data_IF_382795434598
#
_entry.id   IF_382795434598
#
_cell.length_a   1.000
_cell.length_b   1.000
_cell.length_c   1.000
_cell.angle_alpha   90.00
_cell.angle_beta   90.00
_cell.angle_gamma   90.00
#
_symmetry.space_group_name_H-M   'P 1'
#
loop_
_entity.id
_entity.type
_entity.pdbx_description
1 polymer ?
#
# COMPACT_ATOMS: atom_id res chain seq x y z
N UNK A 1 32.10 13.67 -11.25
CA UNK A 1 30.67 13.96 -10.34
C UNK A 1 29.14 13.96 -10.56
N UNK A 2 28.94 12.29 -10.59
CA UNK A 2 27.96 12.30 -11.18
C UNK A 2 26.85 10.82 -10.46
N UNK A 3 27.04 10.13 -9.32
CA UNK A 3 26.82 9.27 -8.75
C UNK A 3 25.81 9.36 -7.94
N UNK A 4 25.00 10.40 -7.04
CA UNK A 4 24.11 10.00 -6.96
C UNK A 4 22.65 10.69 -7.20
N UNK A 5 22.67 11.28 -8.42
CA UNK A 5 21.76 10.89 -9.43
C UNK A 5 21.02 9.85 -9.71
N UNK A 6 21.45 8.85 -10.34
CA UNK A 6 21.88 7.60 -10.86
C UNK A 6 21.06 6.39 -9.86
N UNK A 7 21.90 6.88 -8.57
CA UNK A 7 21.25 5.81 -7.62
C UNK A 7 19.97 6.70 -7.05
N UNK A 8 19.07 7.51 -7.16
CA UNK A 8 17.75 8.10 -7.15
C UNK A 8 17.19 7.66 -8.01
N UNK A 9 17.14 7.14 -8.91
CA UNK A 9 16.73 7.32 -10.51
C UNK A 9 16.33 5.55 -10.02
N UNK A 10 17.18 5.02 -9.75
CA UNK A 10 17.28 3.33 -10.09
C UNK A 10 16.42 2.89 -9.23
N UNK A 11 16.89 3.87 -7.56
CA UNK A 11 15.41 3.48 -6.82
C UNK A 11 13.74 3.25 -6.72
N UNK A 12 13.81 4.99 -7.62
CA UNK A 12 12.83 5.24 -7.79
C UNK A 12 12.04 4.58 -8.93
N UNK A 13 12.72 3.92 -10.22
CA UNK A 13 12.56 2.86 -11.09
C UNK A 13 12.13 1.62 -10.40
N UNK A 14 12.52 1.35 -9.65
CA UNK A 14 12.18 -0.11 -8.74
C UNK A 14 11.27 -0.49 -7.52
N UNK A 15 10.84 1.10 -7.39
CA UNK A 15 9.42 1.14 -6.66
C UNK A 15 8.33 1.33 -7.23
N UNK A 16 8.50 1.95 -8.60
CA UNK A 16 7.64 2.00 -10.01
C UNK A 16 7.53 0.38 -10.42
N UNK A 17 8.27 0.03 -10.81
CA UNK A 17 8.04 -1.45 -11.12
C UNK A 17 7.18 -2.76 -10.08
N UNK A 18 7.30 -2.28 -8.79
CA UNK A 18 6.63 -2.74 -7.63
C UNK A 18 5.79 -2.47 -7.92
N UNK A 19 5.60 -1.19 -7.87
CA UNK A 19 3.70 -0.70 -8.33
C UNK A 19 3.33 -1.12 -9.21
N UNK A 20 4.01 -1.30 -10.24
CA UNK A 20 3.13 -1.76 -11.44
C UNK A 20 3.19 -3.49 -11.48
N UNK A 21 3.98 -4.10 -10.79
CA UNK A 21 3.63 -5.38 -10.84
C UNK A 21 2.37 -5.71 -9.61
N UNK A 22 2.53 -5.30 -8.44
CA UNK A 22 1.03 -5.31 -7.54
C UNK A 22 -0.53 -4.87 -8.40
N UNK A 23 -0.26 -3.85 -9.25
CA UNK A 23 -1.73 -3.38 -9.97
C UNK A 23 -2.04 -4.61 -10.90
N UNK A 24 -1.23 -4.62 -12.12
CA UNK A 24 -1.13 -6.02 -12.92
C UNK A 24 -1.05 -7.22 -12.60
N UNK A 25 -0.30 -8.06 -11.96
CA UNK A 25 0.06 -9.26 -11.32
C UNK A 25 -1.10 -9.85 -10.29
N UNK A 26 -0.53 -8.84 -9.37
CA UNK A 26 -1.99 -8.71 -7.78
C UNK A 26 -3.22 -9.60 -8.31
N UNK A 27 -4.36 -9.08 -8.76
CA UNK A 27 -5.22 -9.05 -9.44
C UNK A 27 -5.57 -10.92 -9.61
N UNK A 28 -4.08 -11.34 -10.45
CA UNK A 28 -4.08 -12.79 -11.00
C UNK A 28 -3.50 -13.54 -9.86
N UNK A 29 -2.31 -13.36 -9.50
CA UNK A 29 -2.14 -13.74 -7.95
C UNK A 29 -2.00 -13.00 -6.94
N UNK A 30 -3.27 -13.00 -5.96
CA UNK A 30 -3.49 -12.33 -4.88
C UNK A 30 -2.29 -12.61 -3.41
N UNK A 31 -2.22 -13.93 -3.49
CA UNK A 31 -0.97 -14.42 -2.31
C UNK A 31 0.38 -13.63 -2.89
N UNK A 32 1.02 -13.65 -4.46
CA UNK A 32 1.67 -13.00 -4.73
C UNK A 32 1.75 -11.51 -4.75
N UNK A 33 0.88 -11.07 -4.87
CA UNK A 33 0.46 -9.76 -4.93
C UNK A 33 0.71 -8.83 -3.48
N UNK A 34 0.32 -9.69 -2.42
CA UNK A 34 0.61 -9.62 -0.78
C UNK A 34 2.09 -9.20 -0.69
N UNK A 35 2.57 -10.31 -1.44
CA UNK A 35 4.14 -10.59 -1.12
C UNK A 35 4.99 -9.19 -1.85
N UNK A 36 4.61 -8.74 -3.39
CA UNK A 36 4.70 -7.81 -3.48
C UNK A 36 4.02 -6.08 -2.68
N UNK A 37 3.29 -6.05 -2.15
CA UNK A 37 3.01 -5.20 -1.07
C UNK A 37 4.12 -5.17 -0.37
N UNK A 38 4.07 -6.53 0.67
CA UNK A 38 4.86 -6.36 1.76
C UNK A 38 6.60 -5.94 1.48
N UNK A 39 6.82 -6.31 -0.05
CA UNK A 39 8.66 -6.16 -0.15
C UNK A 39 8.34 -4.24 -0.62
N UNK A 40 7.31 -3.87 -1.48
CA UNK A 40 7.67 -2.36 -1.79
C UNK A 40 7.44 -1.69 -0.32
N UNK A 41 6.70 -1.36 1.16
CA UNK A 41 6.67 -1.38 2.05
C UNK A 41 8.03 -1.01 2.99
N UNK A 42 8.56 -2.75 2.57
CA UNK A 42 9.99 -2.87 3.15
C UNK A 42 10.97 -1.80 2.49
N UNK A 43 10.80 -1.73 1.03
CA UNK A 43 11.79 -1.40 0.16
C UNK A 43 11.53 0.71 0.26
N UNK A 44 10.41 1.26 1.21
CA UNK A 44 10.30 1.88 1.89
C UNK A 44 11.57 2.80 3.10
N UNK A 45 11.10 1.63 4.13
CA UNK A 45 12.12 1.69 5.30
C UNK A 45 13.28 1.59 4.97
N UNK A 46 13.90 0.68 3.98
CA UNK A 46 15.46 0.29 3.67
C UNK A 46 15.84 1.42 3.10
N UNK A 47 15.20 2.07 1.89
CA UNK A 47 15.37 3.64 1.28
C UNK A 47 14.96 4.75 2.59
N UNK A 48 14.90 4.59 3.90
CA UNK A 48 14.41 5.51 4.66
C UNK A 48 13.58 6.73 3.81
N UNK A 49 12.08 6.48 3.03
CA UNK A 49 11.27 6.89 2.44
C UNK A 49 10.20 6.51 3.43
N UNK A 50 9.82 7.91 3.76
CA UNK A 50 8.64 8.07 4.55
C UNK A 50 7.74 8.59 4.06
N UNK A 51 6.98 8.37 2.81
CA UNK A 51 6.15 9.30 2.45
C UNK A 51 4.77 8.40 2.70
N UNK A 52 3.89 9.03 3.82
CA UNK A 52 2.98 8.41 3.97
C UNK A 52 1.37 8.16 3.11
N UNK A 53 1.53 8.97 1.98
CA UNK A 53 0.12 8.35 1.37
C UNK A 53 0.83 7.51 0.25
N UNK A 54 1.78 7.85 0.30
CA UNK A 54 2.33 5.80 -0.88
C UNK A 54 2.38 4.65 0.22
N UNK A 55 2.58 4.58 1.76
CA UNK A 55 2.35 3.92 1.85
C UNK A 55 1.22 3.12 3.02
N UNK A 56 0.02 4.07 2.73
CA UNK A 56 -0.97 4.42 2.53
C UNK A 56 -1.25 3.42 1.40
N UNK A 57 -1.45 3.93 0.21
CA UNK A 57 -1.79 3.52 -1.00
C UNK A 57 -1.53 1.97 -1.16
N UNK A 58 -0.02 1.34 -0.95
CA UNK A 58 0.16 0.23 -0.54
C UNK A 58 -0.48 -0.91 0.31
N UNK A 59 -0.66 -0.42 1.56
CA UNK A 59 -1.70 -0.93 2.59
C UNK A 59 -3.26 -1.08 1.91
N UNK A 60 -4.16 -0.17 1.17
CA UNK A 60 -4.85 -0.42 0.77
C UNK A 60 -4.84 -1.29 -0.64
N UNK A 61 -3.87 -1.49 -1.39
CA UNK A 61 -3.57 -2.47 -2.28
C UNK A 61 -3.85 -3.89 -1.65
N UNK A 62 -3.02 -4.19 -0.36
CA UNK A 62 -2.96 -4.76 0.09
C UNK A 62 -4.01 -5.37 0.76
N UNK A 63 -4.51 -4.80 1.49
CA UNK A 63 -6.55 -4.59 1.46
C UNK A 63 -6.99 -5.44 0.11
N UNK A 64 -6.93 -4.81 -0.79
CA UNK A 64 -8.07 -5.29 -1.82
C UNK A 64 -7.65 -6.64 -2.23
N UNK A 65 -6.16 -7.16 -2.11
CA UNK A 65 -5.72 -8.02 -2.27
C UNK A 65 -5.96 -9.66 -1.64
N UNK A 66 -6.23 -8.96 -0.02
CA UNK A 66 -6.43 -10.02 0.96
C UNK A 66 -8.36 -10.03 0.57
N UNK A 67 -8.97 -8.90 0.26
CA UNK A 67 -10.48 -9.61 0.02
C UNK A 67 -10.24 -10.43 -1.11
N UNK A 68 -9.76 -10.64 -2.28
CA UNK A 68 -9.81 -11.23 -3.33
C UNK A 68 -9.60 -13.02 -2.84
N UNK A 69 -8.60 -13.05 -1.33
CA UNK A 69 -8.25 -14.14 -0.78
C UNK A 69 -9.45 -14.40 0.05
N UNK A 70 -10.53 -14.25 0.23
CA UNK A 70 -11.02 -14.09 1.12
C UNK A 70 -10.97 -13.99 2.58
N UNK A 71 -9.87 -13.58 2.90
CA UNK A 71 -8.53 -13.45 4.04
C UNK A 71 -9.45 -12.04 4.97
N UNK A 72 -10.75 -11.92 4.90
CA UNK A 72 -11.37 -10.66 5.55
C UNK A 72 -10.41 -10.25 7.04
N UNK A 73 -9.96 -10.95 8.24
CA UNK A 73 -8.63 -10.80 8.46
C UNK A 73 -7.74 -10.07 8.73
N UNK A 74 -7.32 -10.31 7.59
CA UNK A 74 -5.88 -9.88 7.27
C UNK A 74 -6.02 -8.45 6.39
N UNK A 75 -7.51 -8.43 5.28
CA UNK A 75 -8.09 -7.50 4.64
C UNK A 75 -8.03 -5.99 5.82
N UNK A 76 -8.67 -6.36 7.16
CA UNK A 76 -8.92 -5.79 8.07
C UNK A 76 -7.36 -5.39 8.92
N UNK A 77 -6.46 -5.95 8.60
CA UNK A 77 -5.09 -5.69 9.06
C UNK A 77 -4.50 -4.53 8.43
N UNK A 78 -4.38 -4.81 7.08
CA UNK A 78 -4.09 -4.09 5.53
C UNK A 78 -4.78 -2.24 6.28
N UNK A 79 -6.36 -2.14 5.91
CA UNK A 79 -6.97 -1.34 6.35
C UNK A 79 -6.68 -0.34 7.20
N UNK A 80 -6.14 -1.41 8.75
CA UNK A 80 -5.87 -0.84 9.75
C UNK A 80 -4.75 0.21 9.43
N UNK A 81 -3.63 -0.36 8.95
CA UNK A 81 -2.50 -0.15 8.52
C UNK A 81 -2.86 1.36 7.21
N UNK A 82 -3.21 1.18 6.94
CA UNK A 82 -3.39 2.14 5.92
C UNK A 82 -4.21 3.61 6.76
N UNK A 83 -5.45 3.11 7.36
CA UNK A 83 -5.89 4.12 7.94
C UNK A 83 -4.72 4.78 9.00
N UNK A 84 -4.00 3.98 9.63
CA UNK A 84 -2.63 4.58 10.40
C UNK A 84 -1.87 5.67 9.68
N UNK A 85 -1.65 5.30 8.17
CA UNK A 85 -0.52 6.19 7.58
C UNK A 85 -1.82 7.29 6.62
N UNK A 86 -3.16 7.51 6.92
CA UNK A 86 -3.85 8.51 6.66
C UNK A 86 -3.76 9.42 7.33
N UNK A 87 -3.97 8.62 8.58
CA UNK A 87 -3.80 9.75 9.77
C UNK A 87 -2.26 10.71 9.84
N UNK A 88 -1.41 10.11 9.67
CA UNK A 88 -0.05 10.86 9.38
C UNK A 88 0.11 12.02 8.35
N UNK A 89 -0.96 11.34 7.10
CA UNK A 89 -0.36 12.69 5.50
C UNK A 89 -1.77 13.68 5.67
N UNK A 90 -2.84 13.52 6.35
CA UNK A 90 -3.99 14.16 6.36
C UNK A 90 -4.42 14.84 7.68
N UNK A 91 -4.45 14.01 8.95
CA UNK A 91 -4.42 13.80 9.85
C UNK A 91 -6.27 13.31 9.99
N UNK A 92 -6.71 13.62 11.39
CA UNK A 92 -7.93 13.04 11.73
C UNK A 92 -9.11 13.14 10.93
N UNK A 93 -9.82 14.22 10.54
CA UNK A 93 -10.53 14.69 9.88
C UNK A 93 -10.57 15.20 8.03
N UNK A 94 -9.37 14.20 7.78
CA UNK A 94 -8.90 14.09 6.07
C UNK A 94 -10.03 12.92 5.54
N UNK A 95 -10.25 13.50 4.26
CA UNK A 95 -11.48 12.68 3.61
C UNK A 95 -10.46 11.12 3.42
N UNK A 96 -9.36 10.95 3.06
CA UNK A 96 -9.11 9.42 2.92
C UNK A 96 -8.75 8.83 4.63
N UNK A 97 -8.57 9.75 5.65
CA UNK A 97 -8.30 9.28 7.32
C UNK A 97 -9.94 8.69 6.93
N UNK A 98 -10.72 9.42 6.77
CA UNK A 98 -12.62 9.08 6.95
C UNK A 98 -12.93 7.45 6.57
N UNK A 99 -12.48 7.62 4.87
CA UNK A 99 -12.37 6.68 4.16
C UNK A 99 -11.71 5.14 4.99
N UNK A 100 -10.50 5.67 5.21
CA UNK A 100 -9.61 4.19 5.44
C UNK A 100 -10.42 4.13 7.07
N UNK A 101 -11.09 4.42 7.96
CA UNK A 101 -11.20 4.37 9.21
C UNK A 101 -12.96 3.65 8.61
N UNK A 102 -13.38 3.76 7.75
CA UNK A 102 -14.73 2.74 7.50
C UNK A 102 -14.28 1.68 7.34
N UNK A 103 -13.35 1.51 6.08
CA UNK A 103 -12.88 0.09 5.75
C UNK A 103 -12.29 -0.40 6.90
N UNK A 104 -11.22 -0.13 7.44
CA UNK A 104 -10.53 -0.96 8.99
C UNK A 104 -11.60 -1.41 9.77
N UNK A 105 -12.99 -0.96 9.81
CA UNK A 105 -14.57 -1.26 10.14
C UNK A 105 -15.07 -2.19 9.34
N UNK A 106 -14.93 -2.32 8.58
CA UNK A 106 -15.74 -2.95 7.51
C UNK A 106 -15.00 -2.94 5.95
N UNK A 107 -14.11 -3.89 6.02
CA UNK A 107 -13.34 -4.01 4.52
C UNK A 107 -14.46 -4.78 3.81
N UNK A 108 -15.36 -4.80 3.80
CA UNK A 108 -16.11 -5.11 2.22
C UNK A 108 -17.35 -3.66 1.93
N UNK A 109 -17.00 -2.86 2.65
CA UNK A 109 -17.89 -1.23 2.49
C UNK A 109 -16.99 -1.05 1.27
N UNK A 110 -15.80 -1.42 0.50
CA UNK A 110 -15.33 -1.06 -0.57
C UNK A 110 -16.41 -1.77 -1.81
N UNK A 111 -16.99 -0.62 -2.38
CA UNK A 111 -17.95 -0.88 -3.76
C UNK A 111 -17.13 -1.47 -4.68
N UNK A 112 -15.80 -1.59 -4.90
CA UNK A 112 -14.94 -1.63 -5.92
C UNK A 112 -14.23 -2.79 -6.33
N UNK A 113 -15.06 -3.49 -6.12
CA UNK A 113 -14.62 -4.85 -6.72
C UNK A 113 -15.55 -5.32 -7.84
#
# INVERSE_FOLDING_TARGET
RGGAGRRSDARRRRLQELREAVWEDGPEDPAEGLRLVARQLRLYDEEGLWPQSFRRQACFDGMQLALLLGDVELARRWARRAYHHSLLCEGLEGSETLRCRGLARDPHSFDGL
#
